data_IF_475422411969
#
_entry.id   IF_475422411969
#
_cell.length_a   1.000
_cell.length_b   1.000
_cell.length_c   1.000
_cell.angle_alpha   90.00
_cell.angle_beta   90.00
_cell.angle_gamma   90.00
#
_symmetry.space_group_name_H-M   'P 1'
#
loop_
_entity.id
_entity.type
_entity.pdbx_description
1 polymer ?
#
# COMPACT_ATOMS: atom_id res chain seq x y z
N UNK A 1 2.82 11.72 59.00
CA UNK A 1 2.30 11.49 58.60
C UNK A 1 2.94 11.76 57.14
N UNK A 2 3.43 11.32 56.34
CA UNK A 2 3.85 11.60 55.05
C UNK A 2 2.75 11.48 53.86
N UNK A 3 2.68 12.89 53.34
CA UNK A 3 2.29 13.30 51.92
C UNK A 3 3.30 12.73 51.23
N UNK A 4 2.68 11.71 50.10
CA UNK A 4 3.53 11.28 48.56
C UNK A 4 2.37 12.03 47.78
N UNK A 5 3.14 13.12 47.29
CA UNK A 5 2.54 13.64 45.83
C UNK A 5 3.38 12.97 44.96
N UNK A 6 2.86 11.90 44.55
CA UNK A 6 3.35 11.37 42.85
C UNK A 6 3.46 12.33 41.97
N UNK A 7 4.49 12.98 42.19
CA UNK A 7 4.41 13.55 40.56
C UNK A 7 5.29 12.73 39.57
N UNK A 8 3.87 12.36 38.85
CA UNK A 8 3.95 12.03 37.87
C UNK A 8 4.44 12.84 36.49
N UNK A 9 5.79 12.75 36.24
CA UNK A 9 6.71 13.62 35.27
C UNK A 9 5.58 13.20 33.55
N UNK A 10 5.00 14.00 33.01
CA UNK A 10 4.68 13.42 31.75
C UNK A 10 6.42 13.24 30.90
N UNK A 11 6.70 12.20 30.92
CA UNK A 11 7.60 12.38 29.89
C UNK A 11 6.92 12.87 28.37
N UNK A 12 7.56 13.90 28.03
CA UNK A 12 7.49 14.66 26.98
C UNK A 12 8.11 13.81 25.86
N UNK A 13 7.25 12.95 25.82
CA UNK A 13 7.26 12.01 24.24
C UNK A 13 7.66 12.99 23.02
N UNK A 14 8.28 13.19 22.34
CA UNK A 14 8.76 14.05 21.20
C UNK A 14 7.96 13.26 20.32
N UNK A 15 6.37 13.81 20.24
CA UNK A 15 5.64 13.53 18.87
C UNK A 15 5.82 13.83 17.39
N UNK A 16 6.69 13.62 16.94
CA UNK A 16 7.25 13.46 15.75
C UNK A 16 6.15 12.97 14.42
N UNK A 17 5.33 14.53 13.97
CA UNK A 17 5.07 14.68 12.79
C UNK A 17 4.45 13.28 11.70
N UNK A 18 3.32 13.54 10.96
CA UNK A 18 2.29 12.76 10.15
C UNK A 18 3.01 13.13 8.67
N UNK A 19 3.18 12.27 7.47
CA UNK A 19 3.68 13.39 6.26
C UNK A 19 2.61 12.88 5.05
N UNK A 20 2.05 13.93 4.77
CA UNK A 20 1.06 14.02 3.59
C UNK A 20 2.03 13.42 2.03
N UNK A 21 1.60 12.81 1.07
CA UNK A 21 2.09 11.81 0.25
C UNK A 21 1.15 11.40 -0.32
N UNK A 22 1.40 10.96 -1.58
CA UNK A 22 0.92 10.35 -2.60
C UNK A 22 0.85 8.77 -2.99
N UNK A 23 0.41 7.77 -3.15
CA UNK A 23 0.21 6.64 -2.94
C UNK A 23 1.12 5.98 -3.89
N UNK A 24 2.27 5.03 -3.31
CA UNK A 24 3.25 4.22 -4.50
C UNK A 24 2.46 3.46 -4.91
N UNK A 25 2.65 3.29 -6.23
CA UNK A 25 2.18 2.07 -6.45
C UNK A 25 3.02 0.88 -6.61
N UNK A 26 2.21 -0.04 -5.95
CA UNK A 26 2.48 -1.83 -5.83
C UNK A 26 3.73 -2.16 -6.36
N UNK A 27 4.01 -1.73 -7.54
CA UNK A 27 5.64 -3.09 -7.96
C UNK A 27 6.57 -1.88 -8.02
N UNK A 28 6.68 -0.64 -7.44
CA UNK A 28 8.29 -0.25 -7.06
C UNK A 28 8.64 -1.08 -6.12
N UNK A 29 10.12 -1.10 -7.04
CA UNK A 29 11.34 -1.37 -6.18
C UNK A 29 11.36 -0.86 -4.31
N UNK A 30 10.48 0.07 -3.91
CA UNK A 30 10.89 1.08 -2.67
C UNK A 30 9.93 0.18 -1.57
N UNK A 31 8.93 -0.57 -2.39
CA UNK A 31 8.54 -1.78 -0.99
C UNK A 31 9.53 -2.35 -0.52
N UNK A 32 10.57 -3.36 -1.05
CA UNK A 32 11.50 -4.17 -0.96
C UNK A 32 12.89 -3.32 -0.45
N UNK A 33 12.92 -2.57 -0.75
CA UNK A 33 14.39 -1.90 -0.42
C UNK A 33 13.73 -1.43 1.36
N UNK A 34 12.41 -0.48 1.48
CA UNK A 34 12.33 -0.34 3.06
C UNK A 34 11.91 -1.60 3.90
N UNK A 35 11.24 -2.97 2.83
CA UNK A 35 11.05 -3.54 4.50
C UNK A 35 12.49 -4.28 4.44
N UNK A 36 13.35 -4.63 3.68
CA UNK A 36 14.85 -4.86 3.92
C UNK A 36 15.29 -3.86 4.64
N UNK A 37 15.69 -2.76 4.75
CA UNK A 37 16.24 -1.89 5.90
C UNK A 37 15.52 -1.82 6.85
N UNK A 38 14.03 -1.99 7.05
CA UNK A 38 12.95 -2.01 8.13
C UNK A 38 14.35 -3.43 9.03
N UNK A 39 13.95 -5.02 8.49
CA UNK A 39 14.94 -6.03 9.16
C UNK A 39 16.10 -5.46 9.23
N UNK A 40 17.43 -4.80 8.64
CA UNK A 40 18.81 -4.60 8.45
C UNK A 40 18.39 -3.56 10.10
N UNK A 41 17.69 -2.43 10.11
CA UNK A 41 18.22 -1.23 11.24
C UNK A 41 17.29 -1.58 12.28
N UNK A 42 16.25 -2.32 12.17
CA UNK A 42 15.16 -2.70 13.43
C UNK A 42 14.43 -1.57 13.97
N UNK A 43 14.92 0.00 12.59
CA UNK A 43 14.44 1.11 12.93
C UNK A 43 12.50 1.36 12.81
N UNK A 44 11.65 1.81 13.97
CA UNK A 44 10.59 1.59 13.52
C UNK A 44 9.84 2.63 12.65
N UNK A 45 9.35 2.34 11.72
CA UNK A 45 8.80 2.91 10.17
C UNK A 45 7.64 4.03 10.84
N UNK A 46 7.95 4.45 10.45
CA UNK A 46 6.56 5.93 10.40
C UNK A 46 5.33 5.53 9.63
N UNK A 47 4.93 4.22 9.08
CA UNK A 47 4.33 3.72 8.95
C UNK A 47 3.76 2.54 9.24
N UNK A 48 2.79 1.69 8.81
CA UNK A 48 2.65 0.23 9.16
C UNK A 48 2.95 -1.06 7.71
N UNK A 49 3.66 -1.63 7.58
CA UNK A 49 4.74 -1.98 6.54
C UNK A 49 3.17 -3.26 5.69
N UNK A 50 2.43 -3.29 7.32
CA UNK A 50 1.36 -4.52 6.92
C UNK A 50 0.45 -3.70 5.61
N UNK A 51 -0.03 -2.31 5.45
CA UNK A 51 -0.87 -1.51 5.29
C UNK A 51 -0.65 -1.06 3.73
N UNK A 52 -1.01 -1.35 2.79
CA UNK A 52 -0.52 -1.05 1.38
C UNK A 52 -1.48 -0.63 0.42
N UNK A 53 -1.71 0.73 -0.23
CA UNK A 53 -0.11 1.07 -0.35
C UNK A 53 0.56 2.21 0.22
N UNK A 54 1.84 2.51 0.39
CA UNK A 54 2.34 3.54 1.36
C UNK A 54 2.33 4.83 0.93
N UNK A 55 2.19 5.77 1.71
CA UNK A 55 2.34 7.28 0.88
C UNK A 55 3.94 7.55 0.58
N UNK A 56 4.37 8.34 -0.40
CA UNK A 56 5.20 8.78 -0.90
C UNK A 56 6.00 9.60 0.69
N UNK A 57 5.80 10.38 1.16
CA UNK A 57 5.82 11.23 1.80
C UNK A 57 6.38 10.30 3.52
N UNK A 58 5.58 9.34 4.13
CA UNK A 58 5.93 8.65 4.81
C UNK A 58 6.92 7.71 4.92
N UNK A 59 7.29 7.27 3.36
CA UNK A 59 8.34 6.49 2.86
C UNK A 59 9.34 7.50 3.17
N UNK A 60 9.72 8.47 2.49
CA UNK A 60 10.58 9.31 2.32
C UNK A 60 11.30 9.55 3.93
N UNK A 61 10.23 9.92 4.93
CA UNK A 61 10.54 10.45 6.27
C UNK A 61 10.99 8.79 6.75
N UNK A 62 10.65 7.92 6.42
CA UNK A 62 11.36 6.83 7.16
C UNK A 62 12.58 6.66 6.90
N UNK A 63 12.96 6.67 5.30
CA UNK A 63 14.41 7.02 4.80
C UNK A 63 15.33 8.09 5.55
N UNK A 64 14.50 8.98 6.02
CA UNK A 64 15.40 9.87 6.46
C UNK A 64 15.71 9.85 7.96
N UNK A 65 14.96 8.93 8.88
CA UNK A 65 15.19 8.67 10.31
C UNK A 65 16.00 7.48 10.01
N UNK A 66 16.24 6.73 8.96
CA UNK A 66 17.05 5.69 8.65
C UNK A 66 18.45 6.50 8.25
N UNK A 67 18.41 7.43 7.71
CA UNK A 67 19.87 8.14 7.01
C UNK A 67 20.52 9.12 8.38
N UNK A 68 19.42 9.82 9.35
CA UNK A 68 19.60 10.55 9.99
C UNK A 68 20.52 9.68 11.95
N UNK A 69 19.98 8.59 11.93
CA UNK A 69 20.33 7.40 13.14
C UNK A 69 21.79 7.10 13.00
N UNK A 70 22.61 7.69 13.89
CA UNK A 70 24.00 7.52 14.01
C UNK A 70 23.97 5.94 14.86
N UNK A 71 25.18 5.19 13.72
CA UNK A 71 26.00 4.05 14.74
C UNK A 71 25.61 2.90 13.97
N UNK A 72 24.89 2.56 13.00
CA UNK A 72 24.77 1.41 12.16
C UNK A 72 25.81 1.04 10.94
N UNK A 73 26.60 -0.04 10.49
CA UNK A 73 27.25 -0.02 9.20
C UNK A 73 25.98 -0.42 8.43
N UNK A 74 25.82 0.93 7.00
CA UNK A 74 25.65 0.32 5.69
C UNK A 74 26.71 0.24 5.14
N UNK A 75 26.15 -0.55 4.16
CA UNK A 75 27.11 -0.74 2.75
C UNK A 75 26.83 0.51 1.88
N UNK A 76 27.74 0.01 0.68
CA UNK A 76 27.39 1.26 -0.15
C UNK A 76 26.55 1.17 -1.07
N UNK A 77 25.55 -0.03 -0.93
CA UNK A 77 24.56 -0.36 -1.67
C UNK A 77 23.42 0.08 -0.92
N UNK A 78 23.06 -0.22 0.50
CA UNK A 78 22.22 0.43 1.62
C UNK A 78 22.24 1.66 0.72
N UNK A 79 23.21 2.37 0.88
CA UNK A 79 23.47 4.24 1.11
C UNK A 79 23.12 4.63 -0.89
N UNK A 80 22.89 3.51 -2.11
CA UNK A 80 21.95 3.69 -3.19
C UNK A 80 20.50 2.94 -2.95
N UNK A 81 20.14 2.52 -1.78
CA UNK A 81 18.58 2.58 -2.05
C UNK A 81 18.14 3.48 -1.32
N UNK A 82 19.03 4.31 -0.23
CA UNK A 82 18.05 5.03 0.28
C UNK A 82 18.76 6.80 -0.26
N UNK A 83 19.35 6.81 -1.21
CA UNK A 83 19.29 8.01 -2.46
C UNK A 83 18.32 7.45 -3.88
N UNK A 84 18.21 6.08 -4.00
CA UNK A 84 16.85 5.70 -4.73
C UNK A 84 15.64 6.43 -4.27
N UNK A 85 15.30 5.92 -3.00
CA UNK A 85 13.79 6.68 -2.67
C UNK A 85 13.95 8.26 -2.09
N UNK A 86 15.20 8.76 -1.75
CA UNK A 86 14.80 10.34 -2.11
C UNK A 86 14.98 10.94 -3.12
N UNK A 87 15.63 10.15 -4.50
CA UNK A 87 15.53 10.90 -5.61
C UNK A 87 14.12 10.40 -6.47
N UNK A 88 13.42 9.36 -6.15
CA UNK A 88 12.33 8.79 -6.61
C UNK A 88 10.98 9.65 -5.99
N UNK A 89 11.28 10.33 -4.81
CA UNK A 89 10.21 10.93 -4.06
C UNK A 89 10.70 12.18 -3.40
N UNK A 90 11.09 13.03 -4.54
CA UNK A 90 12.54 14.25 -4.42
C UNK A 90 11.30 15.33 -3.61
N UNK A 91 9.90 15.21 -3.76
CA UNK A 91 9.15 16.58 -3.63
C UNK A 91 8.62 15.98 -1.94
N UNK A 92 9.42 14.88 -1.44
CA UNK A 92 9.07 14.89 -0.46
C UNK A 92 10.54 15.01 1.08
N UNK A 93 11.30 15.56 0.37
CA UNK A 93 12.41 15.84 1.28
C UNK A 93 12.61 16.81 2.39
N UNK A 94 11.61 17.71 2.66
CA UNK A 94 11.52 18.73 3.40
C UNK A 94 10.33 18.28 3.91
N UNK A 95 10.11 18.91 5.20
CA UNK A 95 8.35 19.08 5.98
C UNK A 95 8.52 20.33 6.96
N UNK A 96 6.87 20.27 6.81
CA UNK A 96 6.84 21.67 7.79
C UNK A 96 6.12 21.15 9.10
N UNK A 97 6.73 21.56 10.01
CA UNK A 97 5.39 21.79 11.43
C UNK A 97 4.32 21.79 11.50
N UNK A 98 3.48 21.77 10.96
CA UNK A 98 2.12 22.02 10.56
C UNK A 98 1.32 22.81 9.82
N UNK A 99 -0.15 23.32 9.66
CA UNK A 99 -1.54 22.39 9.63
C UNK A 99 -1.89 21.77 8.72
N UNK A 100 -2.02 20.84 8.30
CA UNK A 100 -2.30 20.01 7.42
C UNK A 100 -3.82 19.27 7.92
N UNK A 101 -4.72 20.24 8.17
CA UNK A 101 -5.71 19.61 9.07
C UNK A 101 -7.11 20.63 8.00
N UNK A 102 -8.31 20.21 7.42
CA UNK A 102 -9.30 21.15 6.56
C UNK A 102 -9.73 22.20 7.22
N UNK A 103 -9.63 22.15 8.86
CA UNK A 103 -10.05 23.24 9.38
C UNK A 103 -9.06 24.16 10.11
N UNK A 104 -7.63 23.83 9.52
CA UNK A 104 -6.24 24.28 10.23
C UNK A 104 -6.30 25.86 9.82
N UNK A 105 -5.14 26.11 10.95
CA UNK A 105 -4.55 27.52 9.60
C UNK A 105 -3.60 27.33 8.65
N UNK A 106 -2.88 27.68 7.60
CA UNK A 106 -2.07 27.42 6.93
C UNK A 106 -0.61 28.05 7.96
N UNK A 107 0.41 26.79 8.08
CA UNK A 107 1.51 27.29 8.70
C UNK A 107 2.72 26.80 7.80
N UNK A 108 3.45 27.63 7.46
CA UNK A 108 4.78 27.25 6.60
C UNK A 108 5.62 26.13 6.59
N UNK A 109 6.38 25.60 5.64
CA UNK A 109 7.10 24.44 6.18
C UNK A 109 8.50 25.17 6.65
N UNK A 110 9.34 24.88 7.69
CA UNK A 110 10.58 25.69 8.35
C UNK A 110 11.79 24.09 7.69
N UNK A 111 12.83 24.29 7.33
CA UNK A 111 14.02 23.35 6.90
C UNK A 111 15.27 24.46 7.67
N UNK A 112 15.74 23.44 8.54
CA UNK A 112 17.27 23.69 9.07
C UNK A 112 18.31 23.73 8.56
N UNK A 113 18.71 25.21 8.62
CA UNK A 113 20.08 25.49 7.98
C UNK A 113 21.17 25.11 8.65
N UNK A 114 22.05 25.06 8.54
CA UNK A 114 23.27 25.13 9.26
C UNK A 114 24.54 26.57 8.59
N UNK A 115 25.13 27.74 9.68
CA UNK A 115 25.81 28.01 8.38
C UNK A 115 27.16 27.73 8.94
N UNK A 116 28.21 28.28 8.34
CA UNK A 116 30.07 27.68 9.01
C UNK A 116 30.55 27.82 10.02
N UNK A 117 29.33 27.94 11.27
CA UNK A 117 29.85 28.81 12.50
C UNK A 117 28.61 27.43 13.41
N UNK A 118 27.84 26.73 12.78
CA UNK A 118 27.12 25.90 13.55
C UNK A 118 25.71 26.66 13.95
N UNK A 119 25.35 27.63 14.11
CA UNK A 119 24.13 28.14 14.39
C UNK A 119 22.95 27.75 13.30
N UNK A 120 22.21 27.15 13.62
CA UNK A 120 20.76 26.81 13.27
C UNK A 120 19.41 27.72 13.42
N UNK A 121 19.76 27.96 12.00
CA UNK A 121 18.44 29.20 11.71
C UNK A 121 17.38 28.15 10.63
N UNK A 122 16.14 28.67 10.90
CA UNK A 122 14.83 27.82 10.10
C UNK A 122 14.52 28.96 9.05
N UNK A 123 14.65 28.56 7.60
CA UNK A 123 14.15 29.23 6.66
C UNK A 123 12.61 28.66 6.44
N UNK A 124 11.89 29.83 6.13
CA UNK A 124 10.70 29.74 6.07
C UNK A 124 10.38 29.53 4.70
N UNK A 125 9.77 28.68 4.32
CA UNK A 125 9.13 28.51 3.03
C UNK A 125 7.48 28.20 2.52
N UNK A 126 6.98 28.25 1.36
CA UNK A 126 5.58 28.36 1.63
C UNK A 126 4.68 27.24 1.22
N UNK A 127 5.45 26.31 0.73
CA UNK A 127 5.10 24.95 0.30
C UNK A 127 6.42 23.60 0.27
N UNK A 128 5.52 22.27 0.15
CA UNK A 128 6.32 21.38 0.99
C UNK A 128 7.58 21.37 -0.49
N UNK A 129 6.93 21.87 -1.52
CA UNK A 129 7.92 21.27 -2.74
C UNK A 129 8.99 22.11 -2.98
N UNK A 130 8.74 23.05 -2.63
CA UNK A 130 9.69 24.42 -2.45
C UNK A 130 10.89 24.43 -1.10
N UNK A 131 10.08 23.57 -0.13
CA UNK A 131 11.25 23.37 1.20
C UNK A 131 11.80 22.41 0.64
N UNK A 132 11.27 21.45 0.08
CA UNK A 132 12.28 20.23 -0.34
C UNK A 132 13.04 20.14 -1.77
N UNK A 133 13.28 20.91 -2.33
CA UNK A 133 14.52 21.79 -3.15
C UNK A 133 15.47 22.28 -2.53
N UNK A 134 14.74 22.87 -1.38
CA UNK A 134 16.15 23.56 -0.75
C UNK A 134 16.88 22.47 0.49
N UNK A 135 16.50 20.80 0.60
CA UNK A 135 17.26 19.97 0.99
C UNK A 135 18.40 19.71 0.34
N UNK A 136 19.90 18.96 1.15
CA UNK A 136 21.07 18.78 0.43
C UNK A 136 20.89 17.37 -0.53
N UNK A 137 19.80 16.80 -0.40
CA UNK A 137 19.14 15.22 -0.79
C UNK A 137 18.87 15.81 -1.96
N UNK A 138 18.01 16.76 -2.32
CA UNK A 138 17.55 17.38 -3.55
C UNK A 138 18.02 17.28 -4.55
N UNK A 139 17.92 15.89 -5.70
CA UNK A 139 18.32 16.17 -6.99
C UNK A 139 18.07 16.82 -8.42
N UNK A 140 18.76 18.07 -9.12
CA UNK A 140 18.16 18.12 -9.93
C UNK A 140 19.35 17.53 -11.07
N UNK A 141 18.99 17.80 -12.19
CA UNK A 141 19.65 17.68 -14.07
C UNK A 141 19.95 18.74 -14.36
N UNK A 142 21.80 18.27 -13.95
CA UNK A 142 22.15 19.81 -14.99
C UNK A 142 22.02 20.00 -16.29
N UNK A 143 21.38 19.09 -17.46
CA UNK A 143 21.14 19.17 -18.57
C UNK A 143 19.80 18.54 -18.83
N UNK A 144 18.51 19.18 -18.68
CA UNK A 144 17.06 18.80 -18.82
C UNK A 144 17.02 19.04 -20.54
N UNK A 145 16.46 18.20 -20.89
CA UNK A 145 15.77 17.82 -21.66
C UNK A 145 15.13 19.22 -22.75
N UNK A 146 15.37 20.25 -23.10
CA UNK A 146 14.56 21.55 -24.04
C UNK A 146 14.51 21.77 -22.65
N UNK A 147 15.20 22.06 -21.62
CA UNK A 147 14.67 23.06 -20.67
C UNK A 147 13.63 22.92 -19.82
N UNK A 148 12.98 22.20 -20.15
CA UNK A 148 11.55 21.45 -19.96
C UNK A 148 11.52 20.00 -19.10
N UNK A 149 11.44 18.79 -19.97
CA UNK A 149 11.59 17.78 -19.26
C UNK A 149 12.92 17.38 -19.24
N UNK A 150 13.03 16.32 -17.58
CA UNK A 150 13.74 15.71 -16.94
C UNK A 150 14.43 16.60 -15.85
N UNK A 151 13.99 17.59 -15.54
CA UNK A 151 14.46 18.76 -14.67
C UNK A 151 15.00 18.08 -13.06
N UNK A 152 14.18 17.05 -12.88
CA UNK A 152 14.67 16.24 -12.35
C UNK A 152 15.11 14.52 -12.50
N UNK A 153 15.61 13.78 -12.13
CA UNK A 153 16.36 12.43 -12.83
C UNK A 153 14.92 11.36 -12.79
N UNK A 154 14.11 11.78 -11.76
CA UNK A 154 12.81 10.62 -11.56
C UNK A 154 11.45 11.31 -12.32
N UNK A 155 11.32 12.40 -12.81
CA UNK A 155 10.56 13.07 -13.36
C UNK A 155 10.31 13.27 -14.88
N UNK A 156 9.97 12.58 -15.97
CA UNK A 156 9.36 13.38 -17.18
C UNK A 156 9.16 14.79 -17.25
N UNK A 157 8.42 15.14 -16.66
CA UNK A 157 7.59 16.38 -16.17
C UNK A 157 7.08 16.85 -15.36
N UNK A 158 7.54 18.44 -15.02
CA UNK A 158 6.92 18.20 -13.64
C UNK A 158 6.63 20.28 -13.78
N UNK A 159 5.98 20.37 -12.32
CA UNK A 159 5.86 21.91 -12.24
C UNK A 159 5.56 21.67 -10.40
N UNK A 160 6.54 23.04 -10.04
CA UNK A 160 6.45 23.28 -8.47
C UNK A 160 6.37 24.90 -8.18
N UNK A 161 4.74 24.94 -7.83
CA UNK A 161 4.71 26.33 -7.31
C UNK A 161 4.57 26.37 -5.73
N UNK A 162 4.53 27.86 -4.99
CA UNK A 162 4.27 27.91 -3.59
C UNK A 162 3.28 26.57 -2.87
N UNK A 163 2.43 26.55 -3.46
CA UNK A 163 1.11 25.48 -3.07
C UNK A 163 0.59 24.27 -3.96
N UNK A 164 1.52 24.25 -5.00
CA UNK A 164 1.15 23.21 -5.96
C UNK A 164 2.23 22.56 -6.06
N UNK A 165 2.39 21.29 -6.71
CA UNK A 165 3.45 20.82 -7.47
C UNK A 165 2.35 19.63 -7.85
N UNK A 166 3.26 19.44 -9.23
CA UNK A 166 2.43 18.12 -10.27
C UNK A 166 3.72 17.58 -10.81
N UNK A 167 3.53 16.13 -11.21
CA UNK A 167 4.36 15.16 -11.37
C UNK A 167 4.19 14.54 -12.70
N UNK A 168 4.25 14.09 -14.15
CA UNK A 168 3.97 13.42 -14.72
C UNK A 168 5.00 12.34 -15.57
N UNK A 169 4.80 11.25 -15.53
CA UNK A 169 5.75 10.37 -16.11
C UNK A 169 4.95 9.18 -16.90
N UNK A 170 5.30 9.75 -18.19
CA UNK A 170 5.14 8.00 -19.36
C UNK A 170 6.12 6.99 -18.83
N UNK A 171 4.79 5.82 -19.35
CA UNK A 171 5.43 4.41 -18.79
C UNK A 171 5.68 3.75 -20.55
N UNK A 172 6.76 2.89 -20.86
CA UNK A 172 6.97 2.32 -21.79
C UNK A 172 8.09 1.23 -21.46
N UNK A 173 7.64 0.00 -21.93
CA UNK A 173 8.18 -1.25 -21.51
C UNK A 173 8.51 -1.98 -22.72
N UNK A 174 8.77 -1.80 -23.69
CA UNK A 174 8.81 -3.12 -25.10
C UNK A 174 9.76 -4.04 -24.27
N UNK A 175 9.17 -5.20 -24.53
CA UNK A 175 10.32 -6.84 -24.27
C UNK A 175 9.61 -7.93 -25.35
N UNK A 176 10.86 -8.03 -26.24
CA UNK A 176 10.89 -9.01 -27.18
C UNK A 176 11.95 -10.05 -27.17
N UNK A 177 11.42 -11.43 -26.62
CA UNK A 177 12.86 -12.51 -26.40
C UNK A 177 12.43 -14.09 -27.67
N UNK A 178 13.30 -14.16 -27.81
CA UNK A 178 13.05 -15.12 -29.10
C UNK A 178 13.73 -16.21 -28.19
N UNK A 179 13.16 -17.60 -28.22
CA UNK A 179 13.84 -18.63 -27.47
C UNK A 179 14.11 -19.72 -28.63
N UNK A 180 14.80 -20.37 -28.23
CA UNK A 180 15.73 -21.58 -29.42
C UNK A 180 14.75 -22.95 -29.14
N UNK A 181 13.69 -22.81 -28.40
CA UNK A 181 12.53 -23.84 -27.73
C UNK A 181 11.04 -23.27 -28.07
N UNK A 182 11.29 -22.20 -28.28
CA UNK A 182 9.79 -21.71 -28.25
C UNK A 182 9.09 -21.26 -29.67
N UNK A 183 8.05 -21.42 -29.92
CA UNK A 183 7.49 -21.62 -31.08
C UNK A 183 7.53 -20.02 -31.88
N UNK A 184 6.74 -19.29 -30.54
CA UNK A 184 6.79 -18.31 -31.04
C UNK A 184 7.68 -17.06 -29.60
N UNK A 185 7.91 -15.76 -30.09
CA UNK A 185 8.72 -14.65 -29.27
C UNK A 185 7.84 -14.55 -28.26
N UNK A 186 8.49 -14.45 -26.85
CA UNK A 186 7.78 -13.56 -25.75
C UNK A 186 7.87 -12.11 -26.01
N UNK A 187 6.29 -11.62 -25.73
CA UNK A 187 6.05 -10.38 -26.71
C UNK A 187 5.27 -9.11 -25.11
N UNK A 188 6.08 -8.63 -25.10
CA UNK A 188 5.27 -7.74 -23.69
C UNK A 188 5.33 -6.19 -24.14
N UNK A 189 4.44 -5.73 -24.62
CA UNK A 189 4.09 -4.29 -24.41
C UNK A 189 3.13 -3.13 -23.37
N UNK A 190 3.97 -2.66 -22.74
CA UNK A 190 3.73 -1.89 -21.42
C UNK A 190 3.85 -0.67 -22.08
N UNK A 191 2.45 -0.05 -22.11
CA UNK A 191 2.43 2.27 -22.66
C UNK A 191 1.24 2.65 -21.11
N UNK A 192 2.04 3.42 -20.45
CA UNK A 192 1.36 4.32 -19.72
C UNK A 192 1.59 5.60 -19.49
N UNK A 193 0.61 6.30 -18.04
CA UNK A 193 1.04 7.35 -17.93
C UNK A 193 0.56 7.43 -16.14
N UNK A 194 1.88 7.66 -15.61
CA UNK A 194 1.30 7.92 -13.66
C UNK A 194 1.70 9.43 -13.58
N UNK A 195 0.62 10.31 -12.78
CA UNK A 195 0.76 11.34 -12.68
C UNK A 195 0.02 11.80 -11.07
N UNK A 196 1.39 12.43 -10.38
CA UNK A 196 0.85 12.92 -9.17
C UNK A 196 0.76 14.59 -8.81
N UNK A 197 -0.11 14.71 -7.96
CA UNK A 197 -0.28 16.19 -7.67
C UNK A 197 -0.19 16.73 -6.26
N UNK A 198 0.21 17.55 -5.36
CA UNK A 198 -0.44 17.87 -4.22
C UNK A 198 -0.48 19.74 -4.64
N UNK A 199 -1.73 19.83 -3.77
CA UNK A 199 -2.64 21.15 -3.48
C UNK A 199 -2.55 21.49 -2.25
N UNK A 200 -1.96 23.11 -1.71
CA UNK A 200 -2.05 23.69 -0.68
C UNK A 200 -1.72 22.62 0.35
N UNK A 201 -0.55 21.91 0.48
CA UNK A 201 0.08 21.05 1.10
C UNK A 201 -1.24 20.50 1.97
N UNK A 202 -1.97 20.19 1.65
CA UNK A 202 -3.61 19.46 2.09
C UNK A 202 -3.99 18.10 1.15
N UNK A 203 -4.18 18.30 -0.15
CA UNK A 203 -4.55 17.21 -1.02
C UNK A 203 -3.70 17.46 -1.91
N UNK A 204 -3.63 15.60 -2.05
CA UNK A 204 -3.10 15.00 -2.82
C UNK A 204 -3.56 14.45 -3.99
N UNK A 205 -3.09 14.10 -5.39
CA UNK A 205 -4.28 13.54 -5.96
C UNK A 205 -3.31 12.77 -6.86
N UNK A 206 -3.42 10.97 -7.15
CA UNK A 206 -2.92 10.02 -7.59
C UNK A 206 -3.43 9.54 -8.64
N UNK A 207 -3.13 9.53 -9.94
CA UNK A 207 -3.13 8.50 -10.97
C UNK A 207 -2.51 8.10 -11.71
N UNK A 208 -2.89 6.43 -12.34
CA UNK A 208 -1.85 5.78 -13.16
C UNK A 208 -3.17 5.13 -14.24
N UNK A 209 -2.83 5.14 -15.58
CA UNK A 209 -3.41 4.33 -16.43
C UNK A 209 -2.63 3.63 -17.16
N UNK A 210 -2.36 2.15 -17.29
CA UNK A 210 -1.23 1.45 -17.99
C UNK A 210 -2.55 0.26 -18.76
N UNK A 211 -1.50 0.36 -20.02
CA UNK A 211 -2.26 -0.58 -21.02
C UNK A 211 -0.91 -1.42 -21.39
N UNK A 212 -1.63 -2.71 -20.85
CA UNK A 212 -0.02 -3.84 -21.22
C UNK A 212 -0.76 -4.97 -22.34
N UNK A 213 -0.23 -5.16 -23.64
CA UNK A 213 -0.30 -6.01 -24.90
C UNK A 213 0.94 -6.73 -24.23
N UNK A 214 0.78 -8.41 -24.46
CA UNK A 214 1.42 -9.03 -24.06
C UNK A 214 1.32 -10.44 -24.71
N UNK A 215 1.96 -11.24 -25.41
CA UNK A 215 1.58 -12.89 -25.26
C UNK A 215 1.41 -13.62 -24.46
N UNK A 216 0.53 -14.11 -24.10
CA UNK A 216 0.12 -14.48 -22.33
C UNK A 216 0.68 -16.35 -22.27
N UNK A 217 0.91 -16.40 -21.39
CA UNK A 217 1.98 -18.04 -20.85
C UNK A 217 0.41 -18.62 -21.12
N UNK A 218 0.69 -20.22 -21.71
CA UNK A 218 -0.56 -21.23 -21.80
C UNK A 218 -1.15 -20.77 -20.45
N UNK A 219 -0.55 -21.12 -19.14
CA UNK A 219 -1.60 -21.55 -17.89
C UNK A 219 -2.46 -20.05 -17.80
N UNK A 220 -1.87 -19.09 -17.98
CA UNK A 220 -2.54 -18.07 -17.85
C UNK A 220 -3.98 -17.66 -18.95
N UNK A 221 -3.23 -18.03 -20.36
CA UNK A 221 -4.27 -18.25 -21.19
C UNK A 221 -5.78 -19.07 -21.31
N UNK A 222 -5.28 -20.30 -20.27
CA UNK A 222 -5.94 -21.37 -19.63
C UNK A 222 -6.91 -21.09 -19.01
N UNK A 223 -6.86 -20.45 -17.84
CA UNK A 223 -7.15 -19.29 -16.99
C UNK A 223 -8.22 -18.28 -17.31
N UNK A 224 -7.63 -17.51 -18.13
CA UNK A 224 -8.46 -17.04 -18.97
C UNK A 224 -9.73 -17.51 -19.45
N UNK A 225 -9.47 -18.02 -20.69
CA UNK A 225 -10.67 -19.08 -21.44
C UNK A 225 -11.61 -19.69 -20.31
N UNK A 226 -11.17 -20.08 -19.10
CA UNK A 226 -12.14 -20.48 -17.77
C UNK A 226 -12.79 -19.67 -17.38
N UNK A 227 -12.68 -18.32 -17.03
CA UNK A 227 -12.68 -17.45 -16.02
C UNK A 227 -13.17 -16.01 -16.50
N UNK A 228 -13.03 -16.21 -17.63
CA UNK A 228 -13.01 -14.77 -18.52
C UNK A 228 -12.31 -13.49 -17.83
N UNK A 229 -11.18 -13.65 -17.12
CA UNK A 229 -10.54 -12.88 -15.83
C UNK A 229 -9.00 -13.02 -15.94
N UNK A 230 -8.04 -11.92 -15.45
CA UNK A 230 -7.09 -11.85 -15.39
C UNK A 230 -6.69 -11.26 -14.17
N UNK A 231 -5.44 -11.90 -13.45
CA UNK A 231 -5.34 -11.32 -12.03
C UNK A 231 -5.01 -9.73 -12.01
N UNK A 232 -5.47 -8.84 -11.20
CA UNK A 232 -5.41 -7.40 -10.98
C UNK A 232 -5.91 -6.45 -12.26
N UNK A 233 -6.37 -7.49 -12.90
CA UNK A 233 -7.38 -6.86 -14.26
C UNK A 233 -8.42 -6.51 -14.40
N UNK A 234 -9.05 -5.58 -14.95
CA UNK A 234 -10.63 -5.33 -14.82
C UNK A 234 -11.38 -5.27 -16.35
N UNK A 235 -10.54 -5.11 -17.44
CA UNK A 235 -10.77 -5.20 -18.85
C UNK A 235 -9.81 -5.73 -19.61
N UNK A 236 -10.20 -7.09 -20.09
CA UNK A 236 -9.05 -8.02 -21.23
C UNK A 236 -9.92 -8.06 -22.44
N UNK A 237 -9.14 -7.63 -23.37
CA UNK A 237 -9.25 -8.19 -24.52
C UNK A 237 -8.53 -9.15 -25.00
N UNK A 238 -9.02 -9.67 -25.93
CA UNK A 238 -7.74 -10.78 -26.62
C UNK A 238 -7.70 -10.38 -28.27
N UNK A 239 -6.49 -10.16 -28.41
CA UNK A 239 -5.74 -10.07 -29.33
C UNK A 239 -4.86 -10.92 -30.28
N UNK A 240 -4.82 -11.19 -31.91
CA UNK A 240 -3.71 -11.95 -32.76
C UNK A 240 -2.64 -10.64 -33.14
N UNK A 241 -1.13 -11.06 -33.03
CA UNK A 241 -0.35 -10.65 -33.63
C UNK A 241 0.07 -10.75 -35.47
N UNK A 242 -0.13 -10.59 -36.12
CA UNK A 242 0.06 -10.76 -37.46
C UNK A 242 1.75 -10.43 -37.50
N UNK A 243 1.97 -9.82 -36.80
CA UNK A 243 3.68 -9.30 -37.02
C UNK A 243 4.59 -10.26 -36.23
N UNK A 244 4.05 -10.97 -35.12
CA UNK A 244 4.88 -11.72 -34.04
C UNK A 244 4.03 -13.15 -34.44
N UNK A 245 3.16 -13.08 -35.16
CA UNK A 245 2.21 -14.69 -35.45
C UNK A 245 2.16 -15.37 -34.36
N UNK A 246 1.42 -14.76 -33.17
CA UNK A 246 0.97 -14.96 -32.14
C UNK A 246 -0.68 -15.31 -32.65
N UNK A 247 -1.46 -15.78 -31.47
CA UNK A 247 -3.42 -15.66 -31.22
C UNK A 247 -3.34 -15.84 -30.14
N UNK A 248 -2.71 -16.07 -28.89
CA UNK A 248 -2.53 -16.20 -27.29
C UNK A 248 -2.65 -14.57 -27.09
N UNK A 249 -3.04 -13.69 -27.98
CA UNK A 249 -2.61 -12.40 -26.94
C UNK A 249 -3.30 -11.62 -26.40
N UNK A 250 -3.35 -11.59 -24.98
CA UNK A 250 -3.94 -10.30 -24.24
C UNK A 250 -3.48 -8.86 -24.37
N UNK A 251 -4.30 -8.39 -24.37
CA UNK A 251 -4.55 -6.50 -23.73
C UNK A 251 -5.39 -6.33 -22.79
N UNK A 252 -4.47 -5.68 -21.55
CA UNK A 252 -5.36 -5.46 -20.25
C UNK A 252 -5.26 -4.07 -19.64
N UNK A 253 -6.21 -3.25 -19.39
CA UNK A 253 -6.09 -2.30 -18.99
C UNK A 253 -6.92 -1.53 -17.83
N UNK A 254 -5.62 -1.22 -16.84
CA UNK A 254 -6.38 -1.05 -15.50
C UNK A 254 -5.77 0.69 -15.54
N UNK A 255 -6.47 1.14 -14.56
CA UNK A 255 -6.35 2.64 -14.48
C UNK A 255 -7.27 2.89 -12.75
N UNK A 256 -6.15 3.57 -12.38
CA UNK A 256 -6.47 4.08 -10.79
C UNK A 256 -6.60 5.85 -10.95
N UNK A 257 -7.01 6.18 -9.78
CA UNK A 257 -7.31 7.51 -9.45
C UNK A 257 -8.06 8.19 -8.15
N UNK A 258 -6.94 8.15 -7.32
CA UNK A 258 -7.13 8.73 -5.61
C UNK A 258 -6.94 10.18 -5.88
N UNK A 259 -8.54 10.46 -5.00
CA UNK A 259 -8.09 11.80 -4.21
C UNK A 259 -7.25 11.22 -2.28
N UNK A 260 -6.99 12.10 -2.02
CA UNK A 260 -7.10 12.23 -0.66
C UNK A 260 -6.27 13.50 0.25
N UNK A 261 -6.66 13.42 1.46
CA UNK A 261 -6.28 14.61 2.64
C UNK A 261 -5.86 14.02 3.87
N UNK A 262 -5.61 14.91 4.77
CA UNK A 262 -5.26 14.39 6.18
C UNK A 262 -6.04 15.72 6.60
N UNK A 263 -7.91 14.64 7.40
CA UNK A 263 -8.93 15.39 7.92
C UNK A 263 -8.18 16.06 9.35
N UNK A 264 -7.34 15.52 10.23
CA UNK A 264 -6.10 15.96 11.03
C UNK A 264 -5.41 15.27 11.16
N UNK A 265 -4.51 15.49 12.00
CA UNK A 265 -2.67 14.93 12.32
C UNK A 265 -2.74 13.66 12.10
N UNK A 266 -4.44 12.88 12.97
CA UNK A 266 -4.44 11.75 13.48
C UNK A 266 -5.17 10.81 12.22
N UNK A 267 -6.15 12.14 11.18
CA UNK A 267 -7.11 11.37 10.82
C UNK A 267 -6.86 11.64 9.18
N UNK A 268 -6.41 10.20 8.21
CA UNK A 268 -6.67 10.41 6.87
C UNK A 268 -7.78 9.75 6.63
N UNK A 269 -7.94 10.62 4.75
CA UNK A 269 -9.38 10.25 4.01
C UNK A 269 -8.51 9.62 2.38
N UNK A 270 -8.78 9.15 1.80
CA UNK A 270 -8.49 8.69 0.20
C UNK A 270 -10.20 8.17 -0.29
N UNK A 271 -10.20 8.88 -1.42
CA UNK A 271 -11.41 8.16 -1.88
C UNK A 271 -10.81 8.20 -3.42
N UNK A 272 -11.49 6.98 -4.57
CA UNK A 272 -11.06 6.84 -5.42
C UNK A 272 -10.99 5.50 -6.19
N UNK A 273 -10.56 5.36 -6.96
CA UNK A 273 -10.89 4.26 -7.56
C UNK A 273 -8.89 3.20 -7.73
N UNK A 274 -9.02 1.92 -7.13
CA UNK A 274 -7.88 1.37 -6.74
C UNK A 274 -7.56 0.70 -6.07
N UNK A 275 -6.28 -0.13 -5.60
CA UNK A 275 -6.51 -1.61 -4.96
C UNK A 275 -5.84 -1.11 -3.40
N UNK A 276 -5.77 -1.92 -2.71
CA UNK A 276 -5.53 -2.29 -1.21
C UNK A 276 -5.18 -3.17 -0.98
N UNK A 277 -4.04 -3.47 -0.15
CA UNK A 277 -3.53 -4.52 0.44
C UNK A 277 -3.22 -4.61 1.47
N UNK A 278 -3.58 -5.79 2.63
CA UNK A 278 -3.10 -6.12 3.88
C UNK A 278 -2.38 -7.38 4.04
N UNK A 279 -1.48 -7.28 4.80
CA UNK A 279 -0.48 -8.35 5.07
C UNK A 279 1.55 -7.32 4.88
N UNK A 280 2.17 -8.72 5.46
CA UNK A 280 3.46 -8.53 5.44
C UNK A 280 4.28 -9.44 4.53
N UNK A 281 3.25 -10.19 3.48
CA UNK A 281 3.75 -11.20 2.74
C UNK A 281 3.74 -10.87 1.22
N UNK A 282 4.37 -11.73 0.37
CA UNK A 282 3.95 -11.42 -1.41
C UNK A 282 2.74 -11.18 -1.39
N UNK A 283 1.68 -12.11 -0.65
CA UNK A 283 -0.10 -12.57 -1.09
C UNK A 283 -0.15 -11.97 0.52
N UNK A 284 -1.68 -11.63 0.16
CA UNK A 284 -2.18 -11.75 1.83
C UNK A 284 -3.64 -12.87 1.40
N UNK A 285 -3.86 -13.29 2.82
CA UNK A 285 -5.09 -14.39 2.86
C UNK A 285 -6.79 -12.99 3.57
N UNK A 286 -5.85 -12.09 3.48
CA UNK A 286 -7.14 -11.23 4.05
C UNK A 286 -7.49 -9.99 2.88
N UNK A 287 -6.69 -9.57 2.57
CA UNK A 287 -6.81 -8.17 1.64
C UNK A 287 -5.48 -8.20 0.77
N UNK A 288 -5.61 -8.77 -0.76
CA UNK A 288 -4.82 -8.55 -1.64
C UNK A 288 -4.77 -7.63 -2.64
N UNK A 289 -3.85 -7.90 -3.63
CA UNK A 289 -4.04 -6.93 -5.08
C UNK A 289 -4.45 -8.40 -6.46
N UNK A 290 -5.06 -8.99 -5.45
CA UNK A 290 -5.24 -9.99 -7.29
C UNK A 290 -6.33 -9.77 -7.58
N UNK A 291 -7.42 -9.16 -6.98
CA UNK A 291 -8.76 -8.46 -7.76
C UNK A 291 -8.43 -7.41 -8.38
N UNK A 292 -8.70 -7.08 -9.27
CA UNK A 292 -9.03 -5.63 -10.19
C UNK A 292 -9.32 -4.40 -9.13
N UNK A 293 -8.68 -3.06 -9.52
CA UNK A 293 -8.73 -1.61 -9.33
C UNK A 293 -10.31 -1.78 -8.84
N UNK A 294 -10.83 -1.24 -7.54
CA UNK A 294 -12.23 -0.96 -7.23
C UNK A 294 -12.61 0.54 -6.91
N UNK A 295 -13.74 0.93 -6.43
CA UNK A 295 -14.01 2.41 -6.03
C UNK A 295 -13.97 2.17 -4.27
N UNK A 296 -13.66 3.16 -4.11
CA UNK A 296 -13.46 2.62 -2.45
C UNK A 296 -12.96 4.26 -1.70
N UNK A 297 -13.88 4.38 -0.27
CA UNK A 297 -13.40 5.17 0.47
C UNK A 297 -12.78 4.45 1.64
N UNK A 298 -11.95 4.95 2.09
CA UNK A 298 -10.67 4.56 2.93
C UNK A 298 -10.09 5.73 4.35
N UNK A 299 -10.66 5.29 5.38
CA UNK A 299 -10.05 6.31 6.35
C UNK A 299 -9.10 5.70 7.36
N UNK A 300 -7.99 6.71 7.50
CA UNK A 300 -6.48 6.01 8.48
C UNK A 300 -6.76 6.71 9.61
N UNK A 301 -6.98 5.67 10.73
CA UNK A 301 -7.02 6.69 12.51
C UNK A 301 -5.42 6.21 12.78
N UNK A 302 -4.55 6.53 12.67
CA UNK A 302 -3.16 6.49 13.29
C UNK A 302 -2.83 6.87 14.68
N UNK A 303 -2.58 6.57 15.49
CA UNK A 303 -2.75 7.31 16.94
C UNK A 303 -1.91 6.47 18.21
N UNK A 304 -0.67 6.88 18.85
CA UNK A 304 0.34 6.15 19.29
C UNK A 304 0.41 5.15 18.78
N UNK A 305 0.71 3.63 19.23
CA UNK A 305 1.07 2.25 18.67
C UNK A 305 0.56 1.84 17.99
N UNK A 306 -0.64 2.58 17.84
CA UNK A 306 -2.10 1.95 16.54
C UNK A 306 -2.71 2.42 15.27
N UNK A 307 -3.10 2.64 14.23
CA UNK A 307 -2.93 2.29 13.15
C UNK A 307 -4.51 1.37 12.65
N UNK A 308 -5.70 1.87 12.71
CA UNK A 308 -6.89 1.07 12.46
C UNK A 308 -7.14 1.58 10.93
N UNK A 309 -7.63 0.94 10.26
CA UNK A 309 -7.95 1.51 8.86
C UNK A 309 -9.73 1.18 8.72
N UNK A 310 -10.64 1.74 7.84
CA UNK A 310 -11.72 1.45 7.65
C UNK A 310 -11.49 1.33 5.83
N UNK A 311 -12.11 0.38 5.19
CA UNK A 311 -12.16 0.99 3.67
C UNK A 311 -13.91 0.07 3.88
N UNK A 312 -14.59 1.40 2.87
CA UNK A 312 -15.68 0.58 2.08
C UNK A 312 -15.47 1.07 0.45
N UNK A 313 -16.16 0.06 -0.12
CA UNK A 313 -15.67 -0.25 -1.55
C UNK A 313 -17.01 -0.76 -2.17
N UNK A 314 -17.06 -0.43 -3.75
CA UNK A 314 -17.86 -0.95 -4.51
C UNK A 314 -17.47 -1.62 -5.14
N UNK A 315 -17.62 -3.05 -6.00
CA UNK A 315 -17.37 -4.68 -6.07
C UNK A 315 -17.81 -4.59 -7.49
N UNK A 316 -17.37 -5.28 -8.58
CA UNK A 316 -18.23 -5.82 -9.46
C UNK A 316 -18.35 -7.79 -8.80
N UNK A 317 -19.90 -8.22 -8.55
CA UNK A 317 -19.94 -9.27 -8.30
C UNK A 317 -19.78 -10.29 -9.53
N UNK A 318 -19.64 -10.40 -10.54
CA UNK A 318 -19.70 -11.35 -11.64
C UNK A 318 -19.45 -9.93 -13.16
N UNK A 319 -18.01 -10.46 -13.36
CA UNK A 319 -17.32 -10.18 -14.55
C UNK A 319 -18.20 -10.08 -15.90
N UNK A 320 -18.67 -12.16 -15.83
CA UNK A 320 -19.45 -12.11 -17.17
C UNK A 320 -20.51 -11.59 -17.36
N UNK A 321 -21.27 -10.89 -16.54
CA UNK A 321 -22.79 -10.83 -16.31
C UNK A 321 -23.05 -9.76 -17.23
N UNK A 322 -24.48 -9.83 -17.94
CA UNK A 322 -24.82 -8.89 -18.77
C UNK A 322 -24.50 -7.07 -17.99
N UNK A 323 -24.42 -6.46 -18.90
CA UNK A 323 -24.23 -4.96 -18.65
C UNK A 323 -25.63 -4.67 -18.46
N UNK A 324 -26.11 -3.45 -17.32
CA UNK A 324 -25.19 -3.04 -16.47
C UNK A 324 -24.84 -4.52 -15.20
N UNK A 325 -22.90 -4.72 -14.96
CA UNK A 325 -22.86 -5.90 -14.20
C UNK A 325 -23.16 -5.15 -12.78
N UNK A 326 -23.77 -6.61 -11.99
CA UNK A 326 -24.39 -6.34 -10.54
C UNK A 326 -23.33 -6.29 -10.10
N UNK A 327 -23.67 -5.05 -8.73
CA UNK A 327 -22.23 -4.68 -7.86
C UNK A 327 -22.62 -5.30 -6.27
N UNK A 328 -21.42 -5.62 -5.90
CA UNK A 328 -21.49 -6.31 -4.75
C UNK A 328 -20.70 -4.93 -3.76
N UNK A 329 -20.39 -4.93 -2.48
CA UNK A 329 -19.63 -4.26 -1.59
C UNK A 329 -19.09 -4.81 -0.74
N UNK A 330 -17.69 -4.40 -0.34
CA UNK A 330 -17.32 -4.92 0.93
C UNK A 330 -16.97 -3.62 1.85
N UNK A 331 -17.25 -4.00 3.15
CA UNK A 331 -17.04 -2.88 4.53
C UNK A 331 -15.64 -3.67 5.21
N UNK A 332 -14.61 -3.21 5.32
CA UNK A 332 -13.59 -4.00 6.23
C UNK A 332 -12.71 -2.97 7.24
N UNK A 333 -12.23 -3.66 8.33
CA UNK A 333 -11.93 -3.11 9.46
C UNK A 333 -10.92 -3.87 9.46
N UNK A 334 -9.46 -2.78 9.99
CA UNK A 334 -8.22 -3.21 10.13
C UNK A 334 -7.55 -2.98 11.75
N UNK A 335 -7.54 -3.53 12.66
CA UNK A 335 -6.78 -2.72 13.23
C UNK A 335 -5.29 -3.34 13.39
N UNK A 336 -4.50 -2.45 13.42
CA UNK A 336 -2.69 -3.13 13.29
C UNK A 336 -2.31 -2.74 14.91
N UNK A 337 -1.81 -2.87 15.67
CA UNK A 337 -0.95 -2.86 16.78
C UNK A 337 0.93 -3.08 16.65
N UNK A 338 1.42 -2.15 17.32
CA UNK A 338 2.65 -2.24 17.25
C UNK A 338 3.41 -2.42 18.63
N UNK A 339 3.79 -3.80 19.12
CA UNK A 339 4.07 -4.01 20.30
C UNK A 339 5.42 -3.37 20.76
N UNK A 340 6.22 -3.51 20.01
CA UNK A 340 7.40 -3.19 19.62
C UNK A 340 8.02 -2.64 18.75
N UNK A 341 9.16 -2.14 18.07
CA UNK A 341 9.83 -1.63 16.70
C UNK A 341 10.05 -2.65 16.06
N UNK A 342 10.22 -4.29 16.73
CA UNK A 342 10.43 -5.13 16.41
C UNK A 342 9.44 -6.38 15.86
N UNK A 343 7.76 -6.19 16.75
CA UNK A 343 7.06 -7.32 16.48
C UNK A 343 5.47 -5.90 16.75
N UNK A 344 4.81 -6.21 16.09
CA UNK A 344 3.55 -6.04 15.71
C UNK A 344 2.30 -7.17 15.17
N UNK A 345 0.97 -6.93 15.52
CA UNK A 345 -0.37 -7.88 15.22
C UNK A 345 -1.01 -6.77 14.74
N UNK A 346 -1.97 -7.72 14.07
CA UNK A 346 -3.29 -6.87 13.57
C UNK A 346 -4.02 -8.02 13.87
N UNK A 347 -5.24 -7.52 13.64
CA UNK A 347 -6.97 -8.13 13.42
C UNK A 347 -7.72 -7.32 12.64
N UNK A 348 -8.18 -8.06 11.64
CA UNK A 348 -8.70 -8.06 10.50
C UNK A 348 -10.40 -8.60 10.29
N UNK A 349 -11.48 -7.57 10.55
CA UNK A 349 -12.94 -8.14 9.58
C UNK A 349 -13.43 -7.76 8.44
N UNK A 350 -13.80 -8.49 8.17
CA UNK A 350 -14.52 -7.93 6.56
C UNK A 350 -15.97 -8.56 6.40
N UNK A 351 -17.00 -7.46 5.90
CA UNK A 351 -18.33 -7.98 4.99
C UNK A 351 -18.30 -7.87 3.69
N UNK A 352 -18.64 -8.82 3.25
CA UNK A 352 -18.97 -8.53 1.63
C UNK A 352 -20.19 -8.73 1.39
N UNK A 353 -20.91 -8.03 0.90
CA UNK A 353 -22.66 -7.87 1.01
C UNK A 353 -23.36 -7.36 -0.35
N UNK A 354 -24.41 -8.25 -1.19
CA UNK A 354 -25.01 -7.76 -2.16
C UNK A 354 -25.79 -7.50 -1.69
N UNK A 355 -26.76 -6.40 -2.54
CA UNK A 355 -27.85 -5.57 -2.53
C UNK A 355 -28.72 -5.66 -3.61
N UNK A 356 -29.69 -5.58 -4.57
CA UNK A 356 -30.06 -5.22 -5.62
C UNK A 356 -30.21 -4.05 -6.38
N UNK A 357 -30.28 -2.75 -5.47
CA UNK A 357 -30.70 -1.57 -5.32
C UNK A 357 -29.75 -0.75 -4.37
N UNK A 358 -29.23 -1.07 -3.52
CA UNK A 358 -28.65 0.29 -2.43
C UNK A 358 -27.38 -0.59 -1.05
N UNK A 359 -26.75 0.24 -1.08
CA UNK A 359 -25.89 0.41 -0.30
C UNK A 359 -26.30 0.08 1.50
N UNK A 360 -26.22 -1.19 2.41
CA UNK A 360 -26.53 -0.97 3.67
C UNK A 360 -25.73 -0.12 4.51
N UNK A 361 -26.18 0.81 4.70
CA UNK A 361 -25.73 1.95 5.64
C UNK A 361 -24.97 1.53 7.20
N UNK A 362 -25.66 0.62 7.59
CA UNK A 362 -24.84 0.47 9.00
C UNK A 362 -23.57 -0.10 9.19
N UNK A 363 -23.26 -0.62 7.71
CA UNK A 363 -21.66 -1.27 7.89
C UNK A 363 -20.99 0.43 7.70
N UNK A 364 -21.41 1.56 7.65
CA UNK A 364 -20.63 2.62 7.42
C UNK A 364 -19.92 2.83 9.00
N UNK A 365 -20.49 2.02 9.97
CA UNK A 365 -19.94 2.59 11.29
C UNK A 365 -18.67 1.77 11.69
N UNK A 366 -17.43 3.04 11.60
CA UNK A 366 -16.38 2.54 12.14
C UNK A 366 -15.89 2.20 13.11
N UNK A 367 -16.81 1.82 14.21
CA UNK A 367 -16.35 1.56 15.67
C UNK A 367 -16.81 -0.07 16.13
N UNK A 368 -17.95 -0.21 15.55
CA UNK A 368 -18.86 -1.49 15.95
C UNK A 368 -18.22 -2.87 14.61
N UNK A 369 -17.92 -3.56 16.05
CA UNK A 369 -17.88 -4.61 15.20
C UNK A 369 -18.91 -5.30 13.95
N UNK A 370 -18.69 -5.53 12.98
CA UNK A 370 -19.34 -5.82 11.79
C UNK A 370 -20.06 -7.09 11.88
N UNK A 371 -19.97 -8.20 12.89
CA UNK A 371 -20.27 -9.55 13.06
C UNK A 371 -21.78 -9.07 13.97
N UNK A 372 -21.71 -7.48 14.96
CA UNK A 372 -22.60 -7.27 15.68
C UNK A 372 -24.03 -6.96 14.49
N UNK A 373 -23.39 -6.27 13.53
CA UNK A 373 -23.91 -5.45 12.45
C UNK A 373 -24.83 -6.86 11.87
N UNK A 374 -24.29 -7.90 11.10
CA UNK A 374 -24.79 -8.87 10.87
C UNK A 374 -25.17 -9.81 11.17
N UNK A 375 -25.50 -10.15 12.44
CA UNK A 375 -26.32 -10.45 13.46
C UNK A 375 -27.85 -9.96 13.69
N UNK A 376 -27.82 -8.11 13.77
CA UNK A 376 -28.45 -7.47 13.78
C UNK A 376 -29.80 -7.30 12.32
N UNK A 377 -29.16 -7.47 11.36
CA UNK A 377 -29.64 -7.58 10.07
C UNK A 377 -29.75 -9.06 9.39
N UNK A 378 -30.03 -10.20 10.12
CA UNK A 378 -30.57 -10.99 10.33
C UNK A 378 -29.81 -12.08 9.29
N UNK A 379 -28.28 -11.81 9.58
CA UNK A 379 -27.11 -12.95 8.93
C UNK A 379 -27.65 -13.15 7.34
N UNK A 380 -27.45 -12.34 6.29
CA UNK A 380 -27.48 -12.21 5.06
C UNK A 380 -26.02 -12.31 4.44
N UNK A 381 -25.07 -11.76 4.79
CA UNK A 381 -24.08 -11.16 4.67
C UNK A 381 -22.50 -12.63 4.92
N UNK A 382 -21.87 -12.58 4.03
CA UNK A 382 -20.19 -12.55 4.45
C UNK A 382 -19.84 -12.19 5.07
N UNK A 383 -19.06 -13.07 6.62
CA UNK A 383 -17.92 -11.80 7.50
C UNK A 383 -16.57 -13.01 7.66
N UNK A 384 -15.43 -12.24 6.91
CA UNK A 384 -14.39 -12.88 7.45
C UNK A 384 -13.44 -12.14 8.65
N UNK A 385 -13.18 -12.77 9.22
CA UNK A 385 -12.37 -12.62 10.05
C UNK A 385 -11.23 -13.32 10.07
N UNK A 386 -10.02 -12.03 11.06
CA UNK A 386 -8.52 -12.56 10.27
C UNK A 386 -7.61 -11.97 11.23
N UNK A 387 -6.50 -12.79 11.61
CA UNK A 387 -5.28 -11.92 12.64
C UNK A 387 -3.80 -11.92 11.84
N UNK A 388 -3.10 -11.38 11.99
CA UNK A 388 -2.07 -11.30 11.41
C UNK A 388 -0.76 -10.99 12.58
N UNK A 389 0.51 -11.78 12.11
CA UNK A 389 1.72 -10.88 13.32
C UNK A 389 2.98 -10.79 12.28
N UNK A 390 3.59 -9.93 12.51
CA UNK A 390 5.10 -9.74 12.21
C UNK A 390 6.29 -10.12 13.01
N UNK A 391 7.02 -10.48 13.12
CA UNK A 391 8.58 -10.37 14.19
C UNK A 391 9.69 -10.23 13.25
N UNK A 392 10.41 -9.05 13.59
CA UNK A 392 11.83 -8.66 12.75
C UNK A 392 13.05 -9.56 14.30
N UNK A 393 13.81 -9.85 13.60
CA UNK A 393 14.73 -10.81 13.96
C UNK A 393 16.23 -10.99 13.78
N UNK A 394 16.79 -10.56 14.80
CA UNK A 394 18.23 -10.79 14.58
C UNK A 394 18.81 -9.72 13.60
N UNK A 395 18.78 -8.59 13.43
CA UNK A 395 18.62 -7.59 12.29
C UNK A 395 18.89 -8.24 10.88
N UNK A 396 17.88 -9.80 10.58
CA UNK A 396 18.47 -10.68 9.36
C UNK A 396 17.00 -11.45 8.71
N UNK A 397 16.10 -11.32 10.01
CA UNK A 397 14.80 -12.01 9.70
C UNK A 397 13.65 -11.61 10.32
N UNK A 398 12.91 -11.53 9.50
CA UNK A 398 11.39 -11.21 9.25
C UNK A 398 10.48 -12.65 9.49
N UNK A 399 10.13 -12.98 10.57
CA UNK A 399 8.55 -13.72 10.30
C UNK A 399 7.36 -13.13 10.21
N UNK A 400 6.54 -13.87 9.30
CA UNK A 400 5.58 -13.18 9.14
C UNK A 400 4.06 -14.85 9.17
N UNK A 401 2.98 -14.35 9.76
CA UNK A 401 2.16 -14.85 9.39
C UNK A 401 0.56 -14.27 9.48
N UNK A 402 -0.44 -14.94 8.57
CA UNK A 402 -1.77 -14.80 9.13
C UNK A 402 -2.90 -15.62 8.87
N UNK A 403 -3.82 -15.49 9.94
CA UNK A 403 -4.94 -16.88 10.03
C UNK A 403 -6.28 -16.10 9.88
N UNK A 404 -6.85 -16.63 8.67
CA UNK A 404 -8.13 -16.21 8.46
C UNK A 404 -9.22 -17.10 8.71
N UNK A 405 -10.34 -16.75 9.02
CA UNK A 405 -11.70 -17.41 9.07
C UNK A 405 -13.03 -16.71 8.51
N UNK A 406 -13.60 -17.79 8.03
CA UNK A 406 -14.91 -17.46 7.74
C UNK A 406 -15.81 -17.94 8.24
N UNK A 407 -17.29 -17.75 8.44
CA UNK A 407 -18.51 -18.13 9.46
C UNK A 407 -17.84 -18.32 10.75
N UNK A 408 -17.32 -17.83 11.63
CA UNK A 408 -16.88 -18.06 12.74
C UNK A 408 -17.79 -18.28 13.96
N UNK A 409 -18.18 -19.40 14.09
CA UNK A 409 -18.90 -19.69 15.05
C UNK A 409 -18.25 -19.94 16.50
N UNK A 410 -18.08 -19.35 17.58
CA UNK A 410 -17.43 -19.27 18.87
C UNK A 410 -18.07 -20.70 20.01
N UNK A 411 -19.08 -20.97 19.56
CA UNK A 411 -19.97 -21.92 20.10
C UNK A 411 -18.90 -23.61 19.61
N UNK A 412 -19.11 -23.59 18.42
CA UNK A 412 -18.87 -24.60 17.69
C UNK A 412 -16.99 -25.03 18.38
N UNK A 413 -16.32 -24.31 17.94
CA UNK A 413 -15.17 -24.66 18.07
C UNK A 413 -14.27 -24.42 19.27
N UNK A 414 -15.20 -24.40 20.51
CA UNK A 414 -14.80 -24.72 22.33
C UNK A 414 -14.98 -25.73 22.49
N UNK A 415 -16.67 -26.00 21.61
CA UNK A 415 -17.35 -26.68 22.61
C UNK A 415 -17.28 -28.49 21.59
N UNK A 416 -17.13 -28.43 20.79
CA UNK A 416 -17.34 -29.79 20.11
C UNK A 416 -15.53 -30.10 19.84
N UNK A 417 -14.54 -30.90 20.06
CA UNK A 417 -13.55 -31.34 20.10
C UNK A 417 -13.69 -32.12 18.76
N UNK A 418 -14.20 -32.18 17.49
CA UNK A 418 -14.83 -33.28 16.53
C UNK A 418 -14.36 -32.85 15.72
N UNK A 419 -13.72 -31.57 15.29
CA UNK A 419 -12.94 -31.81 13.71
C UNK A 419 -14.58 -31.27 12.63
N UNK A 420 -15.04 -30.22 13.25
CA UNK A 420 -16.38 -29.55 12.28
C UNK A 420 -15.75 -29.43 10.49
N UNK A 421 -16.48 -30.03 9.66
CA UNK A 421 -15.61 -29.90 8.29
C UNK A 421 -16.48 -28.53 7.68
N UNK A 422 -16.74 -27.52 8.50
CA UNK A 422 -17.30 -26.26 8.21
C UNK A 422 -16.44 -25.33 8.63
N UNK A 423 -15.35 -25.59 9.07
CA UNK A 423 -14.04 -24.67 9.78
C UNK A 423 -13.72 -24.25 8.52
N UNK A 424 -14.12 -22.60 7.89
CA UNK A 424 -13.37 -22.56 6.61
C UNK A 424 -12.04 -21.34 7.08
N UNK A 425 -10.83 -21.78 7.13
CA UNK A 425 -10.16 -20.96 6.78
C UNK A 425 -8.51 -21.07 6.55
N UNK A 426 -8.29 -19.71 5.93
CA UNK A 426 -6.60 -19.67 5.51
C UNK A 426 -5.41 -19.64 6.46
N UNK A 427 -4.22 -20.04 5.79
CA UNK A 427 -3.12 -20.08 6.78
C UNK A 427 -2.13 -19.41 5.85
N UNK A 428 -1.68 -18.43 6.18
CA UNK A 428 -0.18 -18.18 5.82
C UNK A 428 1.08 -17.90 6.47
N UNK A 429 2.05 -18.58 5.93
CA UNK A 429 3.41 -18.36 6.96
C UNK A 429 4.48 -17.79 5.85
N UNK A 430 5.29 -17.09 6.39
CA UNK A 430 6.59 -16.24 6.00
C UNK A 430 7.69 -16.30 6.92
N UNK A 431 8.60 -16.34 5.81
CA UNK A 431 10.48 -15.53 6.01
C UNK A 431 10.95 -14.91 5.31
N UNK A 432 11.24 -13.56 5.67
CA UNK A 432 12.57 -13.12 5.04
C UNK A 432 13.76 -13.34 5.54
N UNK A 433 14.83 -13.70 4.90
CA UNK A 433 16.46 -13.54 4.99
C UNK A 433 17.16 -12.44 4.49
N UNK A 434 17.22 -11.11 4.83
CA UNK A 434 18.03 -10.28 4.52
C UNK A 434 19.74 -10.48 5.04
N UNK A 435 20.21 -10.04 3.65
CA UNK A 435 21.62 -10.39 3.51
C UNK A 435 21.96 -12.23 3.53
N UNK A 436 21.74 -12.84 2.89
CA UNK A 436 21.62 -14.35 3.29
C UNK A 436 23.14 -14.84 3.07
N UNK A 437 23.53 -15.82 4.32
CA UNK A 437 24.95 -15.69 4.04
C UNK A 437 25.59 -14.66 4.14
N UNK A 438 25.18 -13.73 4.58
CA UNK A 438 26.03 -12.09 4.91
C UNK A 438 26.72 -12.08 3.43
N UNK A 439 26.19 -12.17 2.58
CA UNK A 439 26.27 -11.52 1.21
C UNK A 439 24.77 -10.56 0.76
N UNK A 440 25.28 -8.96 0.69
CA UNK A 440 24.95 -8.14 0.59
C UNK A 440 24.42 -8.25 -0.55
N UNK A 441 22.94 -7.27 -0.38
CA UNK A 441 21.65 -7.63 -1.14
C UNK A 441 21.04 -8.42 -1.75
N UNK A 442 22.04 -10.02 -1.20
CA UNK A 442 21.21 -11.03 -1.67
C UNK A 442 20.12 -11.61 -0.77
N UNK A 443 19.15 -11.19 -0.67
CA UNK A 443 17.82 -11.64 -0.12
C UNK A 443 16.86 -12.76 -0.72
N UNK A 444 16.16 -13.49 0.69
CA UNK A 444 15.37 -14.24 0.19
C UNK A 444 14.08 -14.80 1.03
N UNK A 445 13.03 -14.67 0.52
CA UNK A 445 11.81 -14.38 0.77
C UNK A 445 10.72 -16.32 0.91
N UNK A 446 10.70 -16.67 1.86
CA UNK A 446 10.08 -18.28 1.53
C UNK A 446 8.53 -18.17 1.63
N UNK A 447 7.49 -18.72 1.90
CA UNK A 447 6.24 -18.22 1.79
C UNK A 447 5.46 -19.63 1.83
N UNK A 448 4.73 -20.04 2.82
CA UNK A 448 3.34 -21.18 2.50
C UNK A 448 2.33 -20.61 2.52
N UNK A 449 1.06 -20.68 1.94
CA UNK A 449 -0.13 -20.18 1.72
C UNK A 449 -1.21 -21.73 1.42
N UNK A 450 -2.08 -22.07 2.36
CA UNK A 450 -3.22 -22.61 2.60
C UNK A 450 -4.42 -22.35 2.62
N UNK A 451 -5.62 -22.70 2.16
CA UNK A 451 -7.41 -22.48 2.47
C UNK A 451 -7.60 -23.80 2.31
N UNK A 452 -8.83 -24.30 3.26
CA UNK A 452 -9.70 -25.30 3.01
C UNK A 452 -10.50 -24.90 2.25
N UNK A 453 -10.94 -26.02 1.24
CA UNK A 453 -12.01 -25.94 0.36
C UNK A 453 -12.99 -24.95 0.82
N UNK A 454 -13.77 -24.42 0.08
CA UNK A 454 -14.96 -23.12 0.00
C UNK A 454 -14.53 -22.30 0.98
N UNK A 455 -13.43 -21.18 1.59
CA UNK A 455 -12.91 -20.70 2.37
C UNK A 455 -13.52 -19.20 2.08
N UNK A 456 -13.54 -19.08 0.93
CA UNK A 456 -13.58 -18.11 0.22
C UNK A 456 -15.21 -17.77 -0.42
N UNK A 457 -16.32 -18.79 -0.11
CA UNK A 457 -17.29 -18.89 -0.78
C UNK A 457 -18.45 -18.74 0.38
N UNK A 458 -19.73 -18.24 -0.65
CA UNK A 458 -20.80 -18.19 0.35
C UNK A 458 -22.02 -18.86 -0.63
N UNK A 459 -23.19 -19.21 0.57
CA UNK A 459 -24.53 -19.83 -0.28
C UNK A 459 -24.87 -19.28 -1.37
N UNK A 460 -24.61 -17.86 -1.54
CA UNK A 460 -24.82 -16.71 -2.65
C UNK A 460 -23.64 -16.28 -3.11
N UNK A 461 -23.49 -16.73 -4.73
CA UNK A 461 -22.55 -16.38 -5.08
C UNK A 461 -21.86 -14.77 -5.51
N UNK A 462 -23.04 -13.85 -5.11
CA UNK A 462 -22.78 -12.68 -4.70
C UNK A 462 -22.13 -11.93 -3.77
N UNK A 463 -22.00 -12.71 -2.69
CA UNK A 463 -21.60 -12.60 -1.83
C UNK A 463 -20.21 -13.13 -1.61
N UNK A 464 -19.65 -13.95 -2.73
CA UNK A 464 -18.22 -14.59 -2.13
C UNK A 464 -17.56 -13.53 -1.87
N UNK A 465 -16.66 -13.96 -1.17
CA UNK A 465 -15.16 -12.55 -0.90
C UNK A 465 -14.13 -12.74 -2.06
#
# INVERSE_FOLDING_TARGET
>A
MKRLLLLAIPMLLAFQLRAQGTPVPLWKPSYHILDRLEIKTGIEPTYHSGIKPWLGGDMVRYALRIDTTSGRHFTAQDRRDLYYIFKDQNEWLAFGPEPTLLLGRHQPAFVPEFDSAGVTYYRRYEGQAEASQADFRYVTNERPLLGIFYQTPANFFQVDQPHFFFRANPMLNLRVLAGKDEEFPVFDNVRGLEMRAGLDDRIYLYTNIVVNDFRAPQYLYERYQRDRAVPGAGLVKTYRSSVFDFDRGLSVLTAQGIVGMYLSKHVGLQFGHGQNFIGNGYRSMLLSDFATNYLFLKLNWRIWKFHYQNIFAELISDPTAPAPRPRKYLAAHYFHYRLSPKLAFGFYEATVLSRKDHFDFEYLNPVILYRTIEHLVGSPDNVLIGIDAKWNLLHRFQLYGQLMMDEFKLDELILDNRGWWANKFGVQLGLKYVDVLGIDHLDLQVEFNTARPYTYTHRDSSNRA
#
